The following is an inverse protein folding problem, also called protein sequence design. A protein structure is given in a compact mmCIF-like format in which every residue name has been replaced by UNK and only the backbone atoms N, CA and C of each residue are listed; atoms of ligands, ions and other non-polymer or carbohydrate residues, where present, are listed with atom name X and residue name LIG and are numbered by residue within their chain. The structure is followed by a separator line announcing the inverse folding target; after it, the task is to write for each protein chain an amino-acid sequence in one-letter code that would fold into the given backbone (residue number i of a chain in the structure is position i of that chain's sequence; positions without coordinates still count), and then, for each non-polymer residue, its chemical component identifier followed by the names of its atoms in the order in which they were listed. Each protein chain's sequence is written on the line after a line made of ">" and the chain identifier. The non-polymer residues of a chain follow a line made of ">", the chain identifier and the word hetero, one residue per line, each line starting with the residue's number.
data_IF_271028961921
#
_entry.id   IF_271028961921
#
_cell.length_a   1.000
_cell.length_b   1.000
_cell.length_c   1.000
_cell.angle_alpha   90.00
_cell.angle_beta   90.00
_cell.angle_gamma   90.00
#
_symmetry.space_group_name_H-M   'P 1'
#
loop_
_entity.id
_entity.type
_entity.pdbx_description
1 polymer ?
#
# COMPACT_ATOMS: atom_id res chain seq x y z
N UNK A 1 8.05 57.78 -10.48
CA UNK A 1 8.41 56.09 -10.94
C UNK A 1 8.76 55.54 -8.81
N UNK A 2 7.82 55.06 -9.05
CA UNK A 2 7.47 54.26 -7.69
C UNK A 2 6.31 52.94 -7.67
N UNK A 3 6.50 52.49 -8.79
CA UNK A 3 5.56 51.13 -9.00
C UNK A 3 6.42 50.01 -9.49
N UNK A 4 7.54 49.95 -9.61
CA UNK A 4 8.07 48.92 -10.25
C UNK A 4 8.43 47.80 -8.96
N UNK A 5 8.80 48.45 -7.94
CA UNK A 5 9.23 47.30 -6.70
C UNK A 5 8.44 46.33 -6.19
N UNK A 6 7.32 46.45 -6.49
CA UNK A 6 6.28 46.06 -5.77
C UNK A 6 6.03 44.58 -6.33
N UNK A 7 5.98 44.35 -7.79
CA UNK A 7 5.87 43.38 -8.31
C UNK A 7 6.41 41.88 -8.91
N UNK A 8 7.79 42.27 -8.08
CA UNK A 8 8.98 41.59 -8.26
C UNK A 8 8.92 40.49 -6.75
N UNK A 9 8.29 40.80 -6.01
CA UNK A 9 8.43 40.51 -5.02
C UNK A 9 7.50 39.06 -4.59
N UNK A 10 5.59 39.12 -5.18
CA UNK A 10 5.15 38.05 -5.08
C UNK A 10 5.65 36.97 -6.22
N UNK A 11 6.88 37.12 -7.00
CA UNK A 11 6.84 35.75 -7.85
C UNK A 11 7.65 34.94 -7.44
N UNK A 12 8.42 35.51 -6.52
CA UNK A 12 9.62 34.56 -5.54
C UNK A 12 8.69 33.73 -4.59
N UNK A 13 7.61 34.12 -3.56
CA UNK A 13 6.66 33.45 -2.68
C UNK A 13 5.95 32.49 -3.12
N UNK A 14 5.72 32.19 -4.54
CA UNK A 14 5.25 31.17 -5.26
C UNK A 14 5.86 29.99 -5.67
N UNK A 15 7.23 30.29 -5.82
CA UNK A 15 8.13 29.13 -6.21
C UNK A 15 8.24 28.65 -5.21
N UNK A 16 8.44 29.05 -3.60
CA UNK A 16 8.30 27.93 -2.52
C UNK A 16 7.18 27.12 -1.59
N UNK A 17 6.15 27.66 -2.17
CA UNK A 17 4.75 26.89 -2.22
C UNK A 17 5.05 25.18 -2.77
N UNK A 18 5.61 25.00 -3.68
CA UNK A 18 5.61 23.73 -4.89
C UNK A 18 6.40 22.55 -3.94
N UNK A 19 7.31 22.80 -3.26
CA UNK A 19 7.82 21.68 -2.54
C UNK A 19 6.96 20.95 -1.09
N UNK A 20 6.11 21.41 -0.73
CA UNK A 20 5.88 21.36 0.57
C UNK A 20 4.31 20.25 0.38
N UNK A 21 4.32 19.67 -0.43
CA UNK A 21 3.37 18.72 -1.21
C UNK A 21 3.85 17.26 -1.28
N UNK A 22 5.44 17.07 -1.32
CA UNK A 22 5.46 15.93 -1.95
C UNK A 22 6.02 14.94 -0.63
N UNK A 23 5.73 15.34 0.84
CA UNK A 23 6.08 14.49 2.29
C UNK A 23 5.14 13.90 2.75
N UNK A 24 3.99 14.29 1.67
CA UNK A 24 2.77 13.32 2.30
C UNK A 24 1.80 12.31 1.39
N UNK A 25 2.68 12.07 0.54
CA UNK A 25 2.32 11.24 0.14
C UNK A 25 3.32 9.44 -0.05
N UNK A 26 2.20 8.81 0.98
CA UNK A 26 2.63 7.59 1.47
C UNK A 26 3.17 6.99 0.29
N UNK A 27 4.43 6.47 0.37
CA UNK A 27 4.63 5.70 -0.96
C UNK A 27 3.93 3.97 -1.14
N UNK A 28 3.42 4.42 -2.51
CA UNK A 28 2.36 3.40 -3.22
C UNK A 28 3.23 1.98 -4.04
N UNK A 29 4.54 1.73 -3.54
CA UNK A 29 5.32 1.14 -3.63
C UNK A 29 6.51 1.21 -3.64
N UNK A 30 7.67 0.11 -3.53
CA UNK A 30 8.70 0.29 -3.05
C UNK A 30 9.32 0.67 -2.10
N UNK A 31 8.51 0.22 -1.04
CA UNK A 31 8.36 0.22 0.61
C UNK A 31 7.79 -1.14 0.90
N UNK A 32 8.43 -2.45 1.59
CA UNK A 32 8.25 -3.63 1.54
C UNK A 32 6.89 -3.64 2.04
N UNK A 33 6.03 -3.26 3.51
CA UNK A 33 4.85 -3.21 3.72
C UNK A 33 3.85 -2.56 3.00
N UNK A 34 4.05 -1.73 2.16
CA UNK A 34 3.25 -1.40 0.81
C UNK A 34 3.12 -2.18 0.12
N UNK A 35 3.80 -3.25 -0.45
CA UNK A 35 4.21 -4.12 -1.45
C UNK A 35 3.75 -5.25 -1.16
N UNK A 36 3.09 -5.68 0.43
CA UNK A 36 2.23 -7.12 0.69
C UNK A 36 1.23 -6.59 0.59
N UNK A 37 1.18 -5.01 1.38
CA UNK A 37 -0.55 -4.63 1.59
C UNK A 37 -0.75 -5.00 0.25
N UNK A 38 -0.82 -4.06 -1.06
CA UNK A 38 -1.57 -3.89 -2.36
C UNK A 38 -1.57 -5.49 -2.59
N UNK A 39 -0.59 -6.43 -2.81
CA UNK A 39 -0.44 -8.03 -3.38
C UNK A 39 -1.86 -8.48 -2.33
N UNK A 40 -1.56 -8.71 -1.00
CA UNK A 40 -2.62 -9.19 -0.56
C UNK A 40 -3.91 -8.59 -0.86
N UNK A 41 -4.22 -6.94 -0.55
CA UNK A 41 -5.62 -6.70 -0.90
C UNK A 41 -6.14 -7.31 -2.40
N UNK A 42 -5.08 -7.07 -3.59
CA UNK A 42 -5.64 -7.59 -4.73
C UNK A 42 -5.99 -8.88 -4.66
N UNK A 43 -5.27 -10.08 -4.29
CA UNK A 43 -6.01 -11.51 -4.03
C UNK A 43 -7.36 -11.18 -3.16
N UNK A 44 -7.51 -10.36 -1.94
CA UNK A 44 -8.65 -10.39 -1.77
C UNK A 44 -9.46 -9.99 -2.62
N UNK A 45 -9.44 -9.00 -3.79
CA UNK A 45 -10.60 -8.26 -4.41
C UNK A 45 -10.93 -9.61 -5.71
N UNK A 46 -9.78 -10.00 -6.09
CA UNK A 46 -9.88 -10.99 -7.19
C UNK A 46 -10.22 -12.40 -6.86
N UNK A 47 -10.38 -12.71 -6.05
CA UNK A 47 -11.34 -13.88 -4.85
C UNK A 47 -13.04 -13.51 -4.34
N UNK A 48 -12.94 -11.70 -4.44
CA UNK A 48 -14.22 -11.61 -4.30
C UNK A 48 -14.47 -11.27 -2.63
N UNK A 49 -13.77 -11.17 -1.77
CA UNK A 49 -13.90 -11.35 -0.39
C UNK A 49 -14.69 -10.17 -0.12
N UNK A 50 -15.54 -9.91 0.64
CA UNK A 50 -16.58 -8.98 1.40
C UNK A 50 -15.73 -8.91 2.73
N UNK A 51 -15.01 -7.21 2.67
CA UNK A 51 -14.25 -6.72 3.96
C UNK A 51 -15.16 -5.85 4.47
N UNK A 52 -15.36 -5.93 6.30
CA UNK A 52 -15.50 -5.23 6.99
C UNK A 52 -14.72 -4.03 7.66
N UNK A 53 -13.26 -5.06 8.22
CA UNK A 53 -12.36 -4.27 8.27
C UNK A 53 -11.46 -4.47 7.88
N UNK A 54 -10.81 -2.90 6.88
CA UNK A 54 -9.41 -3.39 5.71
C UNK A 54 -8.31 -4.03 6.65
N UNK A 55 -7.63 -5.21 6.04
CA UNK A 55 -6.13 -5.98 6.93
C UNK A 55 -5.62 -4.15 7.38
N UNK A 56 -5.12 -3.99 8.46
CA UNK A 56 -4.51 -3.06 8.49
C UNK A 56 -2.83 -4.06 8.92
N UNK A 57 -1.42 -3.27 8.24
CA UNK A 57 -0.08 -4.36 8.24
C UNK A 57 0.44 -3.47 9.05
N UNK A 58 1.48 -4.27 9.57
CA UNK A 58 2.82 -3.98 10.26
C UNK A 58 3.93 -4.73 10.12
N UNK A 59 4.83 -3.98 9.56
CA UNK A 59 6.14 -4.31 9.87
C UNK A 59 7.32 -4.89 10.88
N UNK A 60 7.37 -5.92 11.27
CA UNK A 60 8.36 -6.53 12.77
C UNK A 60 9.62 -6.83 12.10
N UNK A 61 10.76 -6.56 11.82
CA UNK A 61 12.31 -7.14 11.86
C UNK A 61 12.23 -7.74 10.25
N UNK A 62 11.28 -7.21 9.17
CA UNK A 62 11.25 -7.62 7.72
C UNK A 62 10.20 -8.46 7.78
N UNK A 63 9.39 -8.91 8.55
CA UNK A 63 8.02 -9.90 8.75
C UNK A 63 6.98 -8.68 8.36
N UNK A 64 6.27 -8.86 7.38
CA UNK A 64 5.16 -7.80 7.68
C UNK A 64 3.73 -9.18 7.53
N UNK A 65 3.22 -8.68 8.21
CA UNK A 65 1.68 -8.99 9.02
C UNK A 65 0.46 -8.08 8.69
N UNK A 66 -0.82 -8.44 8.04
CA UNK A 66 -1.60 -7.32 8.08
C UNK A 66 -2.86 -8.78 8.69
N UNK A 67 -4.01 -7.94 9.54
CA UNK A 67 -5.01 -8.62 10.06
C UNK A 67 -6.61 -7.79 9.81
N UNK A 68 -7.13 -8.72 9.56
CA UNK A 68 -8.70 -7.82 9.24
C UNK A 68 -10.19 -8.91 9.44
N UNK A 69 -11.25 -8.27 8.80
CA UNK A 69 -12.11 -9.19 9.08
C UNK A 69 -13.07 -9.33 7.85
N UNK A 70 -13.56 -9.86 7.29
CA UNK A 70 -14.78 -9.82 6.52
C UNK A 70 -16.17 -9.50 7.43
N UNK A 71 -17.16 -8.97 6.75
CA UNK A 71 -18.61 -8.98 6.92
C UNK A 71 -18.87 -9.95 7.65
N UNK A 72 -18.95 -11.11 7.64
CA UNK A 72 -19.29 -12.03 8.79
C UNK A 72 -18.75 -12.58 9.61
N UNK A 73 -17.86 -11.73 9.63
CA UNK A 73 -16.64 -11.59 10.99
C UNK A 73 -15.11 -12.56 11.11
N UNK A 74 -15.02 -12.91 9.99
CA UNK A 74 -14.36 -14.04 9.16
C UNK A 74 -12.81 -13.39 9.45
N UNK A 75 -11.61 -14.15 10.12
CA UNK A 75 -10.78 -13.67 10.22
C UNK A 75 -9.54 -13.38 8.74
N UNK A 76 -9.03 -12.14 8.26
CA UNK A 76 -8.62 -12.04 7.31
C UNK A 76 -7.12 -12.40 7.57
N UNK A 77 -6.07 -12.95 7.42
CA UNK A 77 -4.64 -12.86 7.57
C UNK A 77 -3.62 -12.45 6.16
N UNK A 78 -2.81 -11.75 6.10
CA UNK A 78 -1.72 -11.56 4.89
C UNK A 78 -0.14 -11.93 5.49
N UNK A 79 0.23 -12.36 5.45
CA UNK A 79 1.74 -12.38 5.79
C UNK A 79 2.97 -13.17 4.91
N UNK A 80 3.72 -12.19 4.72
CA UNK A 80 4.87 -12.28 4.13
C UNK A 80 6.17 -12.20 5.17
N UNK A 81 7.22 -13.33 5.12
CA UNK A 81 7.90 -13.45 6.46
C UNK A 81 9.95 -12.97 6.27
N UNK A 82 10.12 -12.75 6.85
CA UNK A 82 11.45 -12.01 6.66
C UNK A 82 12.31 -12.91 5.98
N UNK A 83 12.48 -14.45 6.14
CA UNK A 83 13.08 -15.44 5.77
C UNK A 83 12.24 -15.94 4.29
N UNK A 84 11.31 -15.73 3.79
CA UNK A 84 10.81 -15.89 2.54
C UNK A 84 10.09 -14.31 1.86
N UNK A 85 10.84 -13.38 1.81
CA UNK A 85 10.21 -12.24 1.42
C UNK A 85 9.55 -12.02 0.10
N UNK A 86 10.00 -12.92 -1.04
CA UNK A 86 9.29 -12.94 -2.29
C UNK A 86 7.74 -13.83 -2.09
N UNK A 87 7.77 -14.07 -1.13
CA UNK A 87 6.47 -14.93 -0.67
C UNK A 87 5.57 -14.61 0.00
N UNK A 88 4.06 -14.61 -0.53
CA UNK A 88 2.68 -14.22 0.00
C UNK A 88 2.24 -15.30 0.49
N UNK A 89 1.43 -15.52 1.54
CA UNK A 89 0.45 -16.15 2.05
C UNK A 89 -1.20 -15.32 2.45
N UNK A 90 -2.00 -15.15 1.82
CA UNK A 90 -2.91 -15.23 1.90
C UNK A 90 -4.23 -15.92 2.44
N UNK A 91 -5.05 -15.73 4.03
CA UNK A 91 -5.69 -16.88 3.98
C UNK A 91 -7.23 -16.03 5.15
N UNK A 92 -8.37 -16.96 4.60
CA UNK A 92 -9.59 -16.13 5.13
C UNK A 92 -10.19 -17.09 6.50
N UNK A 93 -10.06 -17.15 7.62
CA UNK A 93 -10.92 -18.38 8.55
C UNK A 93 -9.73 -19.04 8.22
N UNK A 94 -9.71 -20.18 7.75
CA UNK A 94 -9.01 -21.77 7.71
C UNK A 94 -8.59 -21.83 5.89
N UNK A 95 -9.10 -21.40 5.23
CA UNK A 95 -9.27 -21.33 3.60
C UNK A 95 -8.01 -20.45 3.47
N UNK A 96 -7.09 -21.03 2.80
CA UNK A 96 -5.83 -20.41 1.79
C UNK A 96 -6.04 -19.91 0.46
N UNK A 97 -6.30 -18.73 0.50
CA UNK A 97 -6.42 -17.92 -0.96
C UNK A 97 -5.57 -18.07 -2.06
N UNK A 98 -4.34 -17.80 -1.26
CA UNK A 98 -3.27 -17.76 -2.05
C UNK A 98 -1.60 -18.34 -1.29
N UNK A 99 -1.07 -18.64 -1.98
CA UNK A 99 0.66 -18.79 -0.97
C UNK A 99 1.83 -19.37 -2.52
N UNK A 100 2.21 -18.19 -2.58
CA UNK A 100 3.62 -18.04 -3.77
C UNK A 100 3.57 -17.01 -3.61
N UNK A 101 4.49 -16.48 -5.00
CA UNK A 101 4.86 -15.16 -4.77
C UNK A 101 4.81 -13.96 -4.69
N UNK A 102 4.86 -12.99 -4.09
CA UNK A 102 4.59 -11.81 -3.79
C UNK A 102 4.85 -11.08 -5.63
N UNK A 103 5.63 -11.00 -6.24
CA UNK A 103 5.72 -10.40 -7.55
C UNK A 103 5.04 -11.08 -8.26
N UNK A 104 4.68 -12.31 -8.73
CA UNK A 104 3.43 -12.61 -9.22
C UNK A 104 2.55 -11.95 -9.59
N UNK A 105 1.64 -11.48 -8.22
CA UNK A 105 0.75 -10.98 -7.60
C UNK A 105 0.60 -9.17 -8.51
N UNK A 106 1.90 -8.66 -7.65
CA UNK A 106 2.02 -7.58 -8.32
C UNK A 106 2.36 -7.24 -9.83
N UNK A 107 3.14 -8.16 -9.95
CA UNK A 107 3.04 -8.02 -11.80
C UNK A 107 1.34 -7.92 -12.37
N UNK A 108 0.59 -8.95 -11.92
CA UNK A 108 -0.60 -8.59 -12.51
C UNK A 108 -1.74 -7.90 -12.74
N UNK A 109 -1.30 -7.32 -11.60
CA UNK A 109 -2.12 -6.06 -11.09
C UNK A 109 -1.74 -4.93 -12.14
N UNK A 110 -0.42 -4.86 -12.52
CA UNK A 110 0.40 -4.24 -13.59
C UNK A 110 0.00 -4.78 -14.89
N UNK A 111 -0.07 -5.76 -15.22
CA UNK A 111 -0.45 -6.15 -16.66
C UNK A 111 -2.38 -5.47 -16.99
N UNK A 112 -2.93 -4.90 -16.15
CA UNK A 112 -4.21 -4.62 -15.82
C UNK A 112 -5.23 -5.04 -16.61
N UNK A 113 -5.20 -6.64 -16.14
CA UNK A 113 -6.43 -7.88 -16.34
C UNK A 113 -7.15 -8.58 -15.04
#
# INVERSE_FOLDING_TARGET
>A
MKRAAVASLSVILMLLAGCSQIEAIAPVGGDRLAEVRFAGFDVLVDEGVDIRTAPVCTDTDGTVACAGDTLDGTTIRITSTSDAPDALIVVVGDETLYDGSLHDVLEKAMAGR
#
